data_IF_527322266903
#
_entry.id   IF_527322266903
#
_cell.length_a   1.000
_cell.length_b   1.000
_cell.length_c   1.000
_cell.angle_alpha   90.00
_cell.angle_beta   90.00
_cell.angle_gamma   90.00
#
_symmetry.space_group_name_H-M   'P 1'
#
loop_
_entity.id
_entity.type
_entity.pdbx_description
1 polymer ?
#
# COMPACT_ATOMS: atom_id res chain seq x y z
N UNK A 1 15.75 -1.50 -7.81
CA UNK A 1 16.28 -1.93 -6.46
C UNK A 1 16.39 -0.93 -5.71
N UNK A 2 16.19 -1.17 -4.14
CA UNK A 2 15.60 -0.75 -2.80
C UNK A 2 17.15 -0.22 -2.60
N UNK A 3 17.10 1.06 -1.89
CA UNK A 3 18.32 2.23 -1.86
C UNK A 3 18.70 1.61 -0.29
N UNK A 4 17.42 1.70 0.63
CA UNK A 4 17.58 1.60 1.95
C UNK A 4 16.54 0.75 2.43
N UNK A 5 16.51 -0.41 3.76
CA UNK A 5 14.95 -1.37 3.56
C UNK A 5 14.73 -1.09 4.76
N UNK A 6 13.93 -0.81 5.60
CA UNK A 6 13.30 -1.06 6.93
C UNK A 6 12.11 -1.36 7.05
N UNK A 7 11.14 -2.02 6.65
CA UNK A 7 10.50 -3.09 6.19
C UNK A 7 9.39 -2.09 5.28
N UNK A 8 8.41 -2.81 4.58
CA UNK A 8 6.96 -2.26 4.24
C UNK A 8 8.15 -2.25 2.54
N UNK A 9 8.74 -2.46 1.94
CA UNK A 9 9.47 -2.31 0.65
C UNK A 9 8.69 -2.76 -0.54
N UNK A 10 7.38 -3.54 0.07
CA UNK A 10 6.81 -3.89 -1.36
C UNK A 10 5.59 -3.16 -1.45
N UNK A 11 5.51 -2.62 -0.37
CA UNK A 11 4.24 -1.85 -0.51
C UNK A 11 4.57 -0.31 -0.60
N UNK A 12 5.33 0.04 -0.29
CA UNK A 12 6.11 1.47 -0.56
C UNK A 12 6.99 1.09 -2.19
N UNK A 13 7.20 0.12 -2.75
CA UNK A 13 7.24 -0.05 -4.08
C UNK A 13 6.10 0.16 -5.08
N UNK A 14 5.08 -0.10 -4.72
CA UNK A 14 3.68 -0.13 -5.40
C UNK A 14 3.40 1.86 -5.13
N UNK A 15 3.42 1.68 -4.26
CA UNK A 15 2.74 3.29 -3.60
C UNK A 15 3.26 4.50 -4.65
N UNK A 16 5.07 3.99 -4.48
CA UNK A 16 6.03 5.26 -5.04
C UNK A 16 5.53 4.85 -7.28
N UNK A 17 5.57 3.39 -7.30
CA UNK A 17 6.06 3.27 -8.18
C UNK A 17 4.34 3.76 -9.42
N UNK A 18 3.17 4.10 -8.79
CA UNK A 18 2.00 4.47 -9.18
C UNK A 18 2.53 6.34 -9.21
N UNK A 19 3.09 6.72 -8.34
CA UNK A 19 3.82 8.33 -8.54
C UNK A 19 4.33 8.51 -10.24
N UNK A 20 5.24 7.14 -10.20
CA UNK A 20 5.80 7.79 -11.15
C UNK A 20 5.50 6.88 -12.71
N UNK A 21 4.70 5.81 -12.42
CA UNK A 21 3.42 5.42 -13.78
C UNK A 21 2.85 7.32 -14.33
N UNK A 22 1.72 7.79 -13.45
CA UNK A 22 1.34 8.83 -13.87
C UNK A 22 2.46 9.85 -14.54
N UNK A 23 3.34 9.95 -13.82
CA UNK A 23 4.87 11.54 -14.78
C UNK A 23 4.87 10.67 -15.96
N UNK A 24 4.81 9.56 -16.07
CA UNK A 24 6.11 8.63 -17.26
C UNK A 24 4.03 8.90 -18.37
N UNK A 25 3.19 8.77 -18.16
CA UNK A 25 1.59 8.65 -18.91
C UNK A 25 1.87 10.27 -19.09
N UNK A 26 1.82 11.44 -18.22
CA UNK A 26 1.47 12.88 -18.31
C UNK A 26 3.04 13.34 -19.47
N UNK A 27 3.77 12.76 -19.72
CA UNK A 27 5.34 13.16 -20.29
C UNK A 27 4.60 12.20 -21.49
N UNK A 28 4.50 10.83 -21.84
CA UNK A 28 4.11 10.44 -23.23
C UNK A 28 2.84 11.66 -23.46
N UNK A 29 2.13 11.77 -22.76
CA UNK A 29 0.75 12.80 -23.67
C UNK A 29 1.44 13.97 -24.12
N UNK A 30 2.19 14.88 -23.18
CA UNK A 30 2.71 15.68 -23.76
C UNK A 30 3.19 15.53 -24.83
N UNK A 31 4.07 15.00 -25.37
CA UNK A 31 4.78 14.86 -26.31
C UNK A 31 3.88 14.33 -27.99
N UNK A 32 2.50 13.80 -27.44
CA UNK A 32 1.67 13.15 -27.99
C UNK A 32 1.98 11.62 -28.50
N UNK A 33 2.49 11.16 -27.68
CA UNK A 33 2.73 9.63 -28.00
C UNK A 33 1.52 8.76 -27.56
N UNK A 34 0.99 9.44 -26.89
CA UNK A 34 -0.51 8.80 -26.42
C UNK A 34 -1.51 9.97 -26.46
N UNK A 35 -2.72 9.51 -27.42
CA UNK A 35 -3.88 10.24 -27.44
C UNK A 35 -4.82 10.80 -26.42
N UNK A 36 -4.33 9.44 -25.52
CA UNK A 36 -5.54 9.48 -24.04
C UNK A 36 -4.84 9.31 -22.81
N UNK A 37 -5.10 9.61 -21.61
CA UNK A 37 -4.38 8.50 -20.87
C UNK A 37 -5.46 7.67 -20.43
N UNK A 38 -4.39 6.42 -20.58
CA UNK A 38 -4.81 5.03 -20.02
C UNK A 38 -4.94 4.55 -18.10
N UNK A 39 -4.64 5.85 -17.27
CA UNK A 39 -4.53 5.19 -16.31
C UNK A 39 -6.42 5.13 -15.81
N UNK A 40 -6.76 3.79 -15.00
CA UNK A 40 -7.81 3.32 -14.77
C UNK A 40 -8.22 4.35 -13.32
N UNK A 41 -7.19 4.11 -12.31
CA UNK A 41 -7.36 4.49 -11.17
C UNK A 41 -6.07 5.13 -10.48
N UNK A 42 -5.83 5.83 -9.31
CA UNK A 42 -4.29 5.40 -8.52
C UNK A 42 -4.59 3.80 -7.54
N UNK A 43 -3.19 3.78 -7.60
CA UNK A 43 -3.26 2.20 -6.41
C UNK A 43 -2.35 3.08 -5.42
N UNK A 44 -2.69 2.52 -4.02
CA UNK A 44 -1.44 1.95 -3.46
C UNK A 44 -1.64 1.48 -2.64
N UNK A 45 -0.82 1.15 -1.71
CA UNK A 45 -0.32 -0.34 -0.76
C UNK A 45 0.22 0.00 0.54
N UNK A 46 0.24 -0.69 1.20
CA UNK A 46 0.40 -0.50 2.71
C UNK A 46 0.15 -2.02 3.72
N UNK A 47 1.20 -1.96 4.29
CA UNK A 47 1.26 -3.40 5.04
C UNK A 47 0.72 -3.04 7.14
N UNK A 48 -0.08 -4.08 7.41
CA UNK A 48 -0.80 -4.38 8.35
C UNK A 48 -0.41 -4.91 9.40
N UNK A 49 -0.47 -5.59 10.72
CA UNK A 49 0.13 -6.58 11.20
C UNK A 49 -0.55 -6.64 12.97
N UNK A 50 -0.46 -7.67 13.33
CA UNK A 50 -0.44 -7.66 14.45
C UNK A 50 0.64 -7.93 15.44
N UNK A 51 1.09 -6.63 16.16
CA UNK A 51 2.34 -6.34 17.24
C UNK A 51 1.70 -6.96 18.53
N UNK A 52 2.46 -7.55 19.41
CA UNK A 52 2.41 -7.66 20.94
C UNK A 52 0.71 -7.73 21.00
N UNK A 53 -0.29 -8.53 20.41
CA UNK A 53 -1.76 -8.42 20.39
C UNK A 53 -2.53 -7.46 19.88
N UNK A 54 -1.92 -6.13 19.28
CA UNK A 54 -2.34 -4.94 18.80
C UNK A 54 -2.58 -4.74 17.00
N UNK A 55 -3.21 -4.44 16.59
CA UNK A 55 -3.06 -4.37 15.55
C UNK A 55 -2.69 -2.76 15.08
N UNK A 56 -1.45 -2.96 14.38
CA UNK A 56 -1.16 -1.53 13.55
C UNK A 56 -0.52 -1.61 12.10
N UNK A 57 -0.09 -0.37 11.80
CA UNK A 57 0.09 -0.32 9.99
C UNK A 57 1.36 0.28 9.98
N UNK A 58 1.77 0.10 8.94
CA UNK A 58 3.23 0.27 7.90
C UNK A 58 4.37 -0.16 8.88
N UNK A 59 4.50 -2.02 9.27
CA UNK A 59 5.34 -2.24 9.98
C UNK A 59 6.74 -1.88 9.64
N UNK A 60 7.75 -1.62 10.61
CA UNK A 60 9.34 -1.29 10.89
C UNK A 60 9.87 -2.46 10.58
N UNK A 61 10.98 -2.51 10.31
CA UNK A 61 11.59 -3.95 10.04
C UNK A 61 11.76 -5.01 11.34
N UNK A 62 11.60 -4.27 12.85
CA UNK A 62 11.91 -4.98 14.11
C UNK A 62 10.45 -5.19 14.37
N UNK A 63 9.28 -4.32 14.14
CA UNK A 63 8.09 -5.20 14.37
C UNK A 63 7.78 -5.91 12.98
N UNK A 64 8.26 -5.95 12.24
CA UNK A 64 7.93 -7.35 10.99
C UNK A 64 8.10 -8.34 11.74
N UNK A 65 9.79 -8.55 11.67
CA UNK A 65 10.36 -9.37 12.44
C UNK A 65 9.62 -10.00 13.90
N UNK A 66 8.78 -9.63 14.46
CA UNK A 66 8.35 -10.15 15.28
C UNK A 66 6.89 -10.60 15.35
N UNK A 67 6.14 -9.63 14.28
CA UNK A 67 4.97 -10.07 14.21
C UNK A 67 4.56 -11.42 13.91
N UNK A 68 3.10 -11.33 15.07
CA UNK A 68 2.43 -12.40 14.90
C UNK A 68 1.50 -13.09 13.50
N UNK A 69 1.23 -11.68 12.93
CA UNK A 69 0.75 -11.92 11.19
C UNK A 69 0.96 -10.69 10.65
N UNK A 70 1.92 -10.52 9.16
CA UNK A 70 1.91 -9.88 8.63
C UNK A 70 1.05 -9.85 7.49
N UNK A 71 -0.02 -8.87 7.06
CA UNK A 71 -0.99 -8.87 5.98
C UNK A 71 -0.39 -7.27 4.91
N UNK A 72 -0.60 -7.24 3.99
CA UNK A 72 -0.28 -6.60 2.77
C UNK A 72 -1.58 -6.46 2.18
N UNK A 73 -1.91 -4.68 1.65
CA UNK A 73 -3.05 -4.85 1.12
C UNK A 73 -2.85 -3.81 0.28
N UNK A 74 -3.38 -4.06 -1.05
CA UNK A 74 -3.13 -2.71 -2.64
C UNK A 74 -4.68 -2.76 -2.80
N UNK A 75 -5.33 -1.17 -2.64
CA UNK A 75 -6.16 -0.69 -2.77
C UNK A 75 -6.50 0.41 -4.21
N UNK A 76 -7.75 0.69 -4.76
CA UNK A 76 -7.63 1.86 -5.41
C UNK A 76 -8.32 2.83 -4.54
N UNK A 77 -7.81 4.29 -5.48
CA UNK A 77 -8.58 5.40 -4.71
C UNK A 77 -10.41 5.36 -4.35
N UNK A 78 -10.60 4.45 -5.09
CA UNK A 78 -12.12 4.45 -5.23
C UNK A 78 -12.38 3.39 -4.10
N UNK A 79 -11.54 3.09 -3.41
CA UNK A 79 -11.71 2.15 -1.93
C UNK A 79 -12.05 0.67 -2.49
N UNK A 80 -11.61 0.03 -3.69
CA UNK A 80 -11.91 -1.40 -4.06
C UNK A 80 -10.78 -1.70 -3.88
N UNK A 81 -10.56 -3.28 -3.32
CA UNK A 81 -9.65 -4.23 -2.81
C UNK A 81 -9.25 -4.79 -4.24
N UNK A 82 -7.75 -4.77 -4.63
CA UNK A 82 -6.82 -5.07 -5.66
C UNK A 82 -6.14 -6.40 -5.26
N UNK A 83 -5.66 -6.38 -3.68
CA UNK A 83 -5.03 -7.41 -3.76
C UNK A 83 -4.91 -7.60 -1.90
N UNK A 84 -5.33 -8.89 -1.44
CA UNK A 84 -5.16 -8.65 0.37
C UNK A 84 -4.04 -10.38 -0.06
N UNK A 85 -3.26 -10.18 1.17
CA UNK A 85 -2.35 -10.78 1.29
C UNK A 85 -2.06 -11.24 2.99
N UNK A 86 -2.74 -11.90 4.16
CA UNK A 86 -2.08 -12.19 4.84
C UNK A 86 -1.90 -13.12 5.74
N UNK A 87 -1.09 -13.11 6.25
CA UNK A 87 0.09 -14.77 7.05
C UNK A 87 0.28 -14.78 8.38
N UNK A 88 -0.47 -15.55 9.11
CA UNK A 88 0.01 -15.55 10.17
C UNK A 88 1.00 -16.50 10.59
N UNK A 89 2.27 -15.91 11.18
CA UNK A 89 3.53 -16.47 11.25
C UNK A 89 3.14 -17.44 12.54
N UNK A 90 2.41 -16.98 13.36
CA UNK A 90 2.44 -17.41 14.94
C UNK A 90 0.87 -17.82 14.69
N UNK A 91 0.16 -17.33 15.90
CA UNK A 91 -1.03 -17.50 16.12
C UNK A 91 -1.88 -17.32 15.10
N UNK A 92 -2.80 -18.35 14.49
CA UNK A 92 -4.05 -17.80 13.64
C UNK A 92 -4.73 -16.35 14.54
N UNK A 93 -5.02 -15.06 13.46
CA UNK A 93 -5.72 -14.52 13.71
C UNK A 93 -7.39 -14.86 13.18
N UNK A 94 -8.22 -14.25 14.29
CA UNK A 94 -9.65 -14.27 13.40
C UNK A 94 -10.31 -13.23 12.41
N UNK A 95 -11.40 -13.92 12.86
CA UNK A 95 -12.46 -12.55 11.47
C UNK A 95 -12.34 -11.47 12.07
N UNK A 96 -12.23 -10.62 13.24
CA UNK A 96 -12.37 -9.44 14.39
C UNK A 96 -11.17 -8.73 14.22
N UNK A 97 -9.55 -9.40 14.03
CA UNK A 97 -8.57 -8.77 14.10
C UNK A 97 -8.63 -8.27 12.71
N UNK A 98 -9.03 -9.88 11.30
CA UNK A 98 -8.70 -9.20 10.01
C UNK A 98 -9.90 -8.40 9.54
N UNK A 99 -10.72 -7.69 10.27
CA UNK A 99 -11.46 -6.81 10.30
C UNK A 99 -11.15 -5.47 10.93
N UNK A 100 -10.77 -5.12 12.07
CA UNK A 100 -9.66 -4.22 12.75
C UNK A 100 -8.21 -4.25 11.33
N UNK A 101 -7.57 -4.59 11.30
CA UNK A 101 -6.12 -4.59 10.68
C UNK A 101 -7.14 -4.03 8.47
N UNK A 102 -7.85 -4.68 8.52
CA UNK A 102 -8.41 -4.07 7.09
C UNK A 102 -9.33 -2.63 7.21
N UNK A 103 -9.54 -2.51 8.37
CA UNK A 103 -10.12 -0.96 8.51
C UNK A 103 -9.13 0.17 9.11
N UNK A 104 -7.47 -0.32 9.58
CA UNK A 104 -6.66 0.64 9.86
C UNK A 104 -6.21 0.86 8.16
N UNK A 105 -6.21 -0.17 7.44
CA UNK A 105 -5.22 0.22 5.99
C UNK A 105 -6.12 0.52 5.22
N UNK A 106 -7.49 0.51 5.00
CA UNK A 106 -8.43 1.55 4.46
C UNK A 106 -7.96 3.03 4.73
N UNK A 107 -7.91 3.23 6.17
CA UNK A 107 -7.35 4.96 6.38
C UNK A 107 -5.72 5.16 6.11
N UNK A 108 -4.96 4.27 6.29
CA UNK A 108 -3.52 4.64 5.96
C UNK A 108 -3.51 4.94 4.42
N UNK A 109 -4.24 4.00 3.58
CA UNK A 109 -4.34 3.79 2.17
C UNK A 109 -5.13 5.17 2.12
N UNK A 110 -6.14 5.55 2.21
CA UNK A 110 -6.50 7.04 2.01
C UNK A 110 -5.43 8.51 2.25
N UNK A 111 -4.57 8.42 3.45
CA UNK A 111 -3.65 9.40 3.43
C UNK A 111 -2.65 8.92 2.42
N UNK A 112 -1.86 7.72 2.10
CA UNK A 112 -1.15 7.58 0.80
C UNK A 112 -1.47 8.13 -0.49
N UNK A 113 -3.00 8.23 -1.00
CA UNK A 113 -3.82 8.83 -1.87
C UNK A 113 -3.60 10.39 -2.02
N UNK A 114 -3.86 10.95 -0.86
CA UNK A 114 -3.64 12.31 -0.41
C UNK A 114 -2.06 12.90 -0.82
N UNK A 115 -1.15 11.97 -0.29
CA UNK A 115 0.54 12.09 -0.40
C UNK A 115 0.85 12.07 -1.93
N UNK A 116 0.34 11.01 -2.45
CA UNK A 116 0.38 10.74 -4.12
C UNK A 116 0.03 11.94 -4.86
N UNK A 117 -1.24 12.53 -4.39
CA UNK A 117 -1.69 13.60 -5.29
C UNK A 117 -0.95 14.93 -4.92
N UNK A 118 -0.37 15.37 -3.74
CA UNK A 118 -0.08 16.17 -3.37
C UNK A 118 1.75 16.66 -4.16
N UNK A 119 2.47 14.86 -4.36
CA UNK A 119 3.56 14.83 -4.66
C UNK A 119 3.19 15.30 -6.57
N UNK A 120 1.98 15.19 -7.16
CA UNK A 120 1.99 15.26 -8.68
C UNK A 120 1.38 16.65 -8.90
N UNK A 121 1.02 17.70 -7.92
CA UNK A 121 0.31 18.60 -8.25
C UNK A 121 1.09 19.75 -8.60
#
# INVERSE_FOLDING_TARGET
DVIQADGGTRTASITGACVALVDALTYMRAKGILKANPLKHMIAALSVGIYKGTPIADLEYTEDSEAETDMNIVMTETGKLIEVQGTAEGEPFDFQELDEMLTIAKHGLRELFDIQKAALA
#
